data_IF_704257043349
#
_entry.id   IF_704257043349
#
_cell.length_a   1.000
_cell.length_b   1.000
_cell.length_c   1.000
_cell.angle_alpha   90.00
_cell.angle_beta   90.00
_cell.angle_gamma   90.00
#
_symmetry.space_group_name_H-M   'P 1'
#
loop_
_entity.id
_entity.type
_entity.pdbx_description
1 polymer ?
#
# COMPACT_ATOMS: atom_id res chain seq x y z
N UNK A 1 19.06 -10.42 28.67
CA UNK A 1 17.46 -11.74 29.47
C UNK A 1 16.58 -11.20 29.02
N UNK A 2 15.56 -12.01 28.73
CA UNK A 2 15.62 -13.39 28.19
C UNK A 2 14.97 -13.71 26.77
N UNK A 3 16.05 -14.37 25.88
CA UNK A 3 15.35 -14.89 24.35
C UNK A 3 14.77 -16.52 24.46
N UNK A 4 14.24 -16.61 25.78
CA UNK A 4 14.12 -17.97 25.69
C UNK A 4 13.00 -18.73 26.59
N UNK A 5 12.10 -17.42 26.35
CA UNK A 5 10.52 -18.10 27.04
C UNK A 5 9.50 -17.89 26.10
N UNK A 6 9.72 -18.07 24.84
CA UNK A 6 8.99 -17.58 23.88
C UNK A 6 8.38 -18.76 23.02
N UNK A 7 8.72 -20.33 23.21
CA UNK A 7 8.74 -21.40 23.07
C UNK A 7 7.14 -22.52 23.01
N UNK A 8 6.64 -21.38 24.83
CA UNK A 8 5.29 -22.52 24.94
C UNK A 8 4.47 -22.08 24.48
N UNK A 9 4.02 -20.82 23.30
CA UNK A 9 3.38 -20.70 22.37
C UNK A 9 2.74 -21.04 21.84
N UNK A 10 3.32 -22.29 21.10
CA UNK A 10 3.71 -23.42 20.17
C UNK A 10 2.66 -24.41 19.70
N UNK A 11 1.44 -23.77 20.51
CA UNK A 11 0.13 -24.48 20.22
C UNK A 11 -1.54 -24.34 19.55
N UNK A 12 -1.34 -22.74 18.66
CA UNK A 12 -2.81 -22.42 17.89
C UNK A 12 -2.27 -22.81 16.66
N UNK A 13 -3.03 -23.76 16.49
CA UNK A 13 -2.52 -24.38 15.26
C UNK A 13 -3.45 -23.46 13.79
N UNK A 14 -2.42 -23.06 12.49
CA UNK A 14 -3.31 -23.19 11.57
C UNK A 14 -3.64 -21.82 11.38
N UNK A 15 -3.60 -20.44 11.60
CA UNK A 15 -4.30 -18.82 10.72
C UNK A 15 -2.98 -18.99 9.44
N UNK A 16 -2.52 -19.75 9.10
CA UNK A 16 -2.39 -19.41 7.48
C UNK A 16 -3.00 -18.64 6.68
N UNK A 17 -2.51 -17.89 6.16
CA UNK A 17 -2.88 -16.74 4.94
C UNK A 17 -3.78 -17.73 3.99
N UNK A 18 -5.26 -17.35 3.84
CA UNK A 18 -5.61 -18.46 2.77
C UNK A 18 -4.96 -18.31 0.95
N UNK A 19 -4.72 -18.93 0.88
CA UNK A 19 -3.80 -18.93 -0.36
C UNK A 19 -4.96 -19.29 -1.52
N UNK A 20 -4.93 -18.55 -2.90
CA UNK A 20 -6.12 -18.81 -3.60
C UNK A 20 -5.17 -19.98 -4.42
N UNK A 21 -3.82 -19.83 -4.95
CA UNK A 21 -3.75 -20.37 -6.01
C UNK A 21 -2.13 -20.50 -5.72
N UNK A 22 -1.35 -21.83 -5.79
CA UNK A 22 0.36 -21.75 -6.19
C UNK A 22 0.32 -21.89 -7.47
N UNK A 23 0.72 -20.95 -8.07
CA UNK A 23 1.18 -21.85 -9.44
C UNK A 23 3.04 -21.22 -9.39
N UNK A 24 3.87 -22.61 -9.42
CA UNK A 24 5.17 -22.99 -9.95
C UNK A 24 5.78 -21.84 -8.84
N UNK A 25 5.46 -22.10 -7.48
CA UNK A 25 6.10 -21.53 -6.45
C UNK A 25 5.69 -20.54 -5.81
N UNK A 26 4.60 -19.29 -6.65
CA UNK A 26 4.56 -17.72 -6.63
C UNK A 26 3.01 -18.15 -5.77
N UNK A 27 3.27 -17.82 -4.45
CA UNK A 27 2.02 -17.96 -3.42
C UNK A 27 0.98 -16.61 -3.79
N UNK A 28 -0.28 -16.84 -4.45
CA UNK A 28 -1.11 -15.76 -4.57
C UNK A 28 -1.79 -16.05 -3.40
N UNK A 29 -1.62 -14.54 -2.60
CA UNK A 29 -2.89 -14.34 -0.93
C UNK A 29 -3.70 -14.08 -1.48
N UNK A 30 -4.99 -14.57 -1.22
CA UNK A 30 -6.23 -13.13 -0.88
C UNK A 30 -6.87 -12.18 -0.68
N UNK A 31 -5.65 -11.89 0.34
CA UNK A 31 -5.11 -10.63 0.67
C UNK A 31 -4.89 -9.41 -0.17
N UNK A 32 -3.80 -10.20 -1.48
CA UNK A 32 -3.20 -9.33 -1.88
C UNK A 32 -4.86 -8.82 -2.95
N UNK A 33 -5.33 -9.86 -3.53
CA UNK A 33 -6.72 -9.90 -4.65
C UNK A 33 -7.78 -8.95 -3.80
N UNK A 34 -7.77 -8.55 -2.71
CA UNK A 34 -8.61 -7.54 -2.12
C UNK A 34 -8.13 -6.16 -1.78
N UNK A 35 -6.61 -5.91 -2.00
CA UNK A 35 -5.98 -4.62 -2.53
C UNK A 35 -6.14 -4.56 -3.49
N UNK A 36 -6.36 -5.37 -4.69
CA UNK A 36 -6.20 -5.00 -6.04
C UNK A 36 -7.81 -4.96 -6.24
N UNK A 37 -8.43 -5.22 -5.82
CA UNK A 37 -10.03 -4.84 -6.06
C UNK A 37 -10.41 -3.67 -5.08
N UNK A 38 -9.29 -3.16 -4.05
CA UNK A 38 -9.72 -1.76 -3.07
C UNK A 38 -9.41 -0.94 -4.43
N UNK A 39 -8.09 -1.43 -4.83
CA UNK A 39 -7.43 -0.24 -6.31
C UNK A 39 -8.34 -0.14 -7.18
N UNK A 40 -9.21 -1.08 -8.11
CA UNK A 40 -9.80 -1.37 -8.94
C UNK A 40 -11.13 -0.68 -9.10
N UNK A 41 -11.71 -0.60 -7.60
CA UNK A 41 -13.14 0.15 -7.15
C UNK A 41 -12.73 1.16 -6.72
N UNK A 42 -11.87 1.92 -6.07
CA UNK A 42 -11.32 3.12 -6.13
C UNK A 42 -11.22 3.86 -7.29
N UNK A 43 -10.37 3.30 -8.06
CA UNK A 43 -10.17 4.36 -9.50
C UNK A 43 -11.37 4.16 -10.38
N UNK A 44 -12.72 3.50 -10.35
CA UNK A 44 -13.63 3.32 -11.06
C UNK A 44 -14.34 4.82 -10.64
N UNK A 45 -14.32 5.07 -9.04
CA UNK A 45 -14.86 6.30 -8.25
C UNK A 45 -14.33 7.42 -8.81
N UNK A 46 -12.84 7.64 -8.66
CA UNK A 46 -11.92 8.59 -8.81
C UNK A 46 -12.24 8.79 -10.39
N UNK A 47 -12.52 8.12 -11.42
CA UNK A 47 -13.31 8.56 -12.75
C UNK A 47 -14.19 9.11 -13.00
N UNK A 48 -15.07 8.27 -12.31
CA UNK A 48 -16.93 8.74 -11.73
C UNK A 48 -16.56 10.55 -11.08
N UNK A 49 -16.61 11.00 -10.48
CA UNK A 49 -16.03 11.95 -9.59
C UNK A 49 -14.97 12.99 -10.26
N UNK A 50 -14.45 12.57 -11.26
CA UNK A 50 -13.67 13.53 -12.07
C UNK A 50 -14.59 14.07 -13.21
N UNK A 51 -15.46 13.01 -13.91
CA UNK A 51 -16.45 13.59 -14.69
C UNK A 51 -17.80 14.30 -14.10
N UNK A 52 -18.19 14.44 -12.89
CA UNK A 52 -18.86 14.79 -11.79
C UNK A 52 -18.04 16.20 -11.84
N UNK A 53 -16.94 16.70 -11.41
CA UNK A 53 -16.32 17.61 -10.91
C UNK A 53 -15.89 19.02 -12.33
N UNK A 54 -15.82 17.95 -13.72
CA UNK A 54 -15.14 18.38 -14.94
C UNK A 54 -13.73 18.74 -15.12
N UNK A 55 -13.17 17.57 -14.58
CA UNK A 55 -11.62 17.38 -13.94
C UNK A 55 -11.48 16.29 -15.49
N UNK A 56 -10.20 16.80 -16.43
CA UNK A 56 -9.17 15.98 -17.22
C UNK A 56 -9.00 14.68 -16.73
N UNK A 57 -9.53 13.75 -17.58
CA UNK A 57 -9.63 12.44 -16.97
C UNK A 57 -8.78 11.48 -17.25
N UNK A 58 -7.74 12.08 -18.48
CA UNK A 58 -6.52 11.98 -18.52
C UNK A 58 -5.49 12.01 -17.69
N UNK A 59 -4.99 13.58 -17.34
CA UNK A 59 -4.63 13.59 -16.22
C UNK A 59 -4.42 13.48 -15.09
N UNK A 60 -5.74 12.95 -14.69
CA UNK A 60 -5.98 12.33 -13.38
C UNK A 60 -5.47 10.76 -13.68
N UNK A 61 -5.84 10.06 -14.40
CA UNK A 61 -4.93 8.54 -15.03
C UNK A 61 -3.51 9.17 -14.63
N UNK A 62 -2.72 9.87 -15.28
CA UNK A 62 -1.26 10.15 -15.35
C UNK A 62 -1.33 10.23 -13.84
N UNK A 63 -1.48 10.93 -13.01
CA UNK A 63 -1.80 11.50 -11.78
C UNK A 63 -1.37 10.15 -11.07
N UNK A 64 -2.87 9.36 -10.69
CA UNK A 64 -2.80 8.28 -9.94
C UNK A 64 -1.63 7.25 -10.33
N UNK A 65 -1.04 6.68 -11.72
CA UNK A 65 -0.31 6.07 -11.85
C UNK A 65 1.37 6.49 -11.43
N UNK A 66 1.35 7.54 -11.66
CA UNK A 66 2.99 8.35 -11.26
C UNK A 66 2.92 8.24 -9.77
N UNK A 67 1.67 8.84 -9.00
CA UNK A 67 1.25 8.67 -7.69
C UNK A 67 1.63 7.70 -6.62
N UNK A 68 1.30 5.92 -7.69
CA UNK A 68 1.68 4.70 -7.24
C UNK A 68 3.09 4.29 -7.48
N UNK A 69 3.63 4.25 -8.33
CA UNK A 69 4.68 4.29 -9.11
C UNK A 69 6.18 5.04 -7.81
N UNK A 70 6.01 6.42 -7.79
CA UNK A 70 6.52 7.34 -6.70
C UNK A 70 6.59 6.96 -5.41
N UNK A 71 4.87 6.24 -5.16
CA UNK A 71 4.78 5.84 -3.74
C UNK A 71 5.46 4.44 -3.62
N UNK A 72 5.49 3.40 -4.39
CA UNK A 72 6.27 2.12 -4.04
C UNK A 72 7.64 2.48 -3.85
N UNK A 73 8.48 3.53 -4.73
CA UNK A 73 9.68 4.16 -4.46
C UNK A 73 10.35 4.70 -3.15
N UNK A 74 8.96 5.67 -2.87
CA UNK A 74 8.99 6.12 -1.49
C UNK A 74 8.82 5.10 -0.12
N UNK A 75 7.82 4.07 -0.52
CA UNK A 75 7.85 3.62 0.41
C UNK A 75 9.23 2.35 0.69
N UNK A 76 9.54 2.11 -0.26
CA UNK A 76 11.11 1.33 0.21
C UNK A 76 12.18 2.39 0.34
N UNK A 77 12.52 3.30 0.15
CA UNK A 77 13.06 4.20 0.26
C UNK A 77 13.34 4.47 2.08
N UNK A 78 11.85 4.45 2.18
CA UNK A 78 11.68 5.38 4.07
C UNK A 78 12.02 3.87 4.70
N UNK A 79 11.88 2.57 4.13
CA UNK A 79 11.65 1.07 4.95
C UNK A 79 13.37 0.74 5.30
N UNK A 80 14.53 1.15 3.54
CA UNK A 80 15.54 1.05 4.28
C UNK A 80 16.04 2.52 5.25
N UNK A 81 15.52 2.80 4.73
CA UNK A 81 16.10 4.50 6.28
C UNK A 81 15.83 3.75 7.78
N UNK A 82 14.80 3.30 7.43
CA UNK A 82 14.08 2.82 9.13
C UNK A 82 14.32 1.87 9.70
N UNK A 83 14.99 1.10 8.80
CA UNK A 83 15.45 -0.67 9.35
C UNK A 83 17.28 -0.69 9.49
N UNK A 84 17.56 -0.27 8.63
CA UNK A 84 19.29 -0.87 8.46
C UNK A 84 19.81 0.23 7.47
N UNK A 85 20.54 1.05 7.61
CA UNK A 85 20.62 1.87 6.37
C UNK A 85 22.57 1.60 5.65
N UNK A 86 23.12 1.04 6.71
CA UNK A 86 24.36 0.08 6.80
C UNK A 86 24.21 -1.29 6.21
N UNK A 87 23.18 -1.70 6.25
CA UNK A 87 23.35 -3.04 5.31
C UNK A 87 23.24 -2.88 4.30
N UNK A 88 22.01 -1.84 3.54
CA UNK A 88 21.69 -1.99 2.12
C UNK A 88 22.90 -1.03 1.56
N UNK A 89 23.61 -0.23 1.95
CA UNK A 89 24.81 0.25 1.75
C UNK A 89 25.80 -0.85 0.79
N UNK A 90 25.73 -1.89 1.53
CA UNK A 90 26.56 -2.83 0.98
C UNK A 90 26.04 -3.62 0.30
N UNK A 91 24.52 -3.80 -0.03
CA UNK A 91 23.85 -4.99 -0.39
C UNK A 91 22.53 -4.01 -1.50
N UNK A 92 23.08 -3.29 -2.17
CA UNK A 92 22.49 -2.44 -3.41
C UNK A 92 21.64 -3.72 -4.27
N UNK A 93 21.74 -4.58 -4.19
CA UNK A 93 20.93 -5.47 -5.24
C UNK A 93 19.66 -5.82 -4.61
N UNK A 94 19.56 -5.90 -3.55
CA UNK A 94 18.54 -5.89 -2.28
C UNK A 94 17.59 -4.64 -2.16
N UNK A 95 17.78 -3.80 -2.76
CA UNK A 95 17.24 -2.49 -2.21
C UNK A 95 16.07 -2.76 -3.66
N UNK A 96 16.03 -3.15 -4.46
CA UNK A 96 15.00 -3.69 -5.79
C UNK A 96 14.07 -4.64 -6.10
N UNK A 97 14.92 -5.38 -4.59
CA UNK A 97 14.08 -6.78 -4.62
C UNK A 97 12.55 -6.48 -3.40
N UNK A 98 12.01 -6.02 -3.96
CA UNK A 98 10.37 -5.59 -3.71
C UNK A 98 9.40 -7.33 -3.73
N UNK A 99 10.36 -8.17 -3.87
CA UNK A 99 9.34 -9.83 -3.22
C UNK A 99 9.63 -10.29 -1.91
N UNK A 100 10.88 -9.93 -1.27
CA UNK A 100 11.27 -10.00 -0.05
C UNK A 100 10.48 -9.75 1.36
N UNK A 101 9.10 -8.91 0.99
CA UNK A 101 8.76 -7.59 1.47
C UNK A 101 9.33 -6.15 2.13
N UNK A 102 8.99 -5.56 2.84
CA UNK A 102 9.92 -4.17 3.32
C UNK A 102 9.29 -3.20 2.53
N UNK A 103 7.79 -2.94 2.01
CA UNK A 103 7.27 -1.54 2.32
C UNK A 103 6.70 -0.75 3.32
N UNK A 104 7.30 0.73 3.58
CA UNK A 104 6.63 1.51 4.34
C UNK A 104 5.29 2.19 3.99
N UNK A 105 4.38 1.89 4.77
CA UNK A 105 3.40 2.51 4.31
C UNK A 105 3.64 4.43 4.34
N UNK A 106 3.81 4.69 5.49
CA UNK A 106 4.91 6.36 5.46
C UNK A 106 5.57 6.64 4.47
N UNK A 107 6.21 5.86 4.28
CA UNK A 107 7.03 6.45 2.90
C UNK A 107 6.15 6.37 1.29
N UNK A 108 5.37 5.86 1.66
CA UNK A 108 4.66 6.04 -0.09
C UNK A 108 3.59 6.87 0.20
N UNK A 109 2.86 7.20 1.33
CA UNK A 109 2.46 8.53 1.98
C UNK A 109 3.09 9.59 1.59
N UNK A 110 4.12 9.78 1.85
CA UNK A 110 4.76 11.15 2.08
C UNK A 110 5.17 11.45 0.70
N UNK A 111 5.64 10.32 -0.20
CA UNK A 111 6.39 10.80 -1.68
C UNK A 111 5.63 10.86 -2.53
N UNK A 112 4.62 9.27 -2.25
CA UNK A 112 3.66 9.65 -2.89
C UNK A 112 2.53 11.44 -3.14
N UNK A 113 2.04 11.45 -2.35
CA UNK A 113 1.64 12.98 -1.36
C UNK A 113 2.49 13.89 -2.43
N UNK A 114 3.70 13.52 -1.69
CA UNK A 114 4.43 14.94 -2.56
C UNK A 114 4.86 15.21 -4.08
N UNK A 115 4.76 14.25 -4.60
CA UNK A 115 4.87 13.99 -6.29
C UNK A 115 3.07 14.55 -6.62
N UNK A 116 2.35 13.95 -6.40
CA UNK A 116 0.84 14.42 -6.43
C UNK A 116 0.99 16.17 -6.61
N UNK A 117 1.32 16.11 -5.31
CA UNK A 117 1.16 17.77 -5.41
C UNK A 117 2.14 18.63 -6.58
N UNK A 118 3.11 18.15 -6.77
CA UNK A 118 4.33 18.88 -7.76
C UNK A 118 3.92 18.36 -8.89
N UNK A 119 2.71 17.49 -9.13
CA UNK A 119 2.37 17.35 -10.44
C UNK A 119 1.50 17.86 -10.65
N UNK A 120 0.15 18.09 -10.08
CA UNK A 120 -0.93 18.69 -9.94
C UNK A 120 -0.82 20.26 -10.32
N UNK A 121 0.51 21.07 -9.71
CA UNK A 121 1.06 22.20 -9.56
C UNK A 121 1.83 22.62 -11.39
N UNK A 122 2.37 21.58 -11.64
CA UNK A 122 3.17 21.60 -12.77
C UNK A 122 2.12 21.79 -14.01
N UNK A 123 0.79 20.94 -13.98
CA UNK A 123 -0.19 20.64 -15.13
C UNK A 123 -1.38 21.90 -14.81
N UNK A 124 -1.53 22.22 -13.86
CA UNK A 124 -1.97 23.50 -13.45
C UNK A 124 -3.77 23.02 -13.01
N UNK A 125 -3.61 22.14 -12.46
CA UNK A 125 -5.16 21.40 -11.58
C UNK A 125 -5.21 21.80 -10.67
N UNK A 126 -6.60 21.16 -10.56
CA UNK A 126 -7.34 22.18 -8.91
C UNK A 126 -6.65 21.56 -7.79
N UNK A 127 -6.26 21.74 -7.24
CA UNK A 127 -5.60 20.50 -6.15
C UNK A 127 -6.91 20.23 -5.20
N UNK A 128 -7.87 21.20 -4.79
CA UNK A 128 -8.88 21.30 -4.03
C UNK A 128 -9.84 20.15 -4.75
N UNK A 129 -10.91 20.29 -5.86
CA UNK A 129 -11.53 19.83 -6.71
C UNK A 129 -10.59 18.11 -6.84
N UNK A 130 -9.47 17.97 -7.24
CA UNK A 130 -8.75 16.65 -7.13
C UNK A 130 -8.67 15.99 -6.02
N UNK A 131 -8.45 16.57 -4.88
CA UNK A 131 -8.48 15.84 -3.47
C UNK A 131 -9.76 15.24 -2.84
N UNK A 132 -11.16 16.60 -3.35
CA UNK A 132 -12.07 15.89 -2.92
C UNK A 132 -12.35 14.95 -4.40
N UNK A 133 -12.52 14.40 -5.36
CA UNK A 133 -12.36 13.36 -6.01
C UNK A 133 -11.68 12.07 -5.71
N UNK A 134 -10.32 12.43 -5.01
CA UNK A 134 -9.68 10.98 -4.47
C UNK A 134 -10.27 10.90 -3.05
N UNK A 135 -11.18 11.79 -2.33
CA UNK A 135 -11.36 11.41 -0.89
C UNK A 135 -12.41 10.40 -0.88
N UNK A 136 -13.17 9.85 -1.67
CA UNK A 136 -14.66 8.62 -1.80
C UNK A 136 -13.58 7.80 -1.84
N UNK A 137 -12.79 7.54 -3.09
CA UNK A 137 -11.60 6.86 -3.67
C UNK A 137 -10.97 5.78 -2.72
N UNK A 138 -10.04 6.85 -1.48
CA UNK A 138 -9.44 6.69 -0.33
C UNK A 138 -10.76 6.14 0.49
N UNK A 139 -11.49 6.59 0.90
CA UNK A 139 -12.24 5.57 1.85
C UNK A 139 -12.45 4.42 1.36
N UNK A 140 -13.16 3.94 0.29
CA UNK A 140 -13.58 3.11 -0.45
C UNK A 140 -12.28 2.17 -0.26
N UNK A 141 -10.95 2.04 -0.71
CA UNK A 141 -10.02 1.40 -0.72
C UNK A 141 -9.56 1.14 0.64
N UNK A 142 -9.73 2.00 1.76
CA UNK A 142 -9.35 1.61 3.63
C UNK A 142 -10.78 0.70 3.51
N UNK A 143 -11.66 0.81 3.58
CA UNK A 143 -12.56 -0.23 3.94
C UNK A 143 -12.80 -1.85 3.30
N UNK A 144 -12.15 -1.71 1.47
CA UNK A 144 -12.47 -2.97 1.40
C UNK A 144 -10.75 -3.08 1.73
N UNK A 145 -9.87 -2.72 2.10
CA UNK A 145 -8.32 -3.70 2.57
C UNK A 145 -8.93 -3.61 4.01
N UNK A 146 -9.45 -3.03 4.93
CA UNK A 146 -9.98 -3.81 6.02
C UNK A 146 -10.84 -4.77 6.13
N UNK A 147 -11.78 -4.99 5.47
CA UNK A 147 -12.31 -5.96 5.25
C UNK A 147 -11.50 -7.34 4.67
N UNK A 148 -10.76 -7.17 3.61
CA UNK A 148 -9.85 -8.29 3.31
C UNK A 148 -8.66 -8.51 4.61
N UNK A 149 -8.23 -8.09 5.58
CA UNK A 149 -7.72 -7.93 6.95
C UNK A 149 -8.37 -8.60 7.52
N UNK A 150 -9.84 -8.10 7.89
CA UNK A 150 -10.34 -8.76 8.86
C UNK A 150 -10.58 -9.97 7.63
N UNK A 151 -10.98 -10.31 7.08
CA UNK A 151 -11.89 -11.92 6.34
C UNK A 151 -10.37 -12.92 6.18
N UNK A 152 -8.83 -12.33 5.32
CA UNK A 152 -8.64 -12.89 4.52
C UNK A 152 -6.89 -12.89 5.32
N UNK A 153 -6.53 -12.07 6.07
CA UNK A 153 -5.49 -11.73 7.14
C UNK A 153 -5.18 -12.60 8.53
N UNK A 154 -4.21 -12.10 9.20
CA UNK A 154 -4.32 -12.60 10.69
C UNK A 154 -4.44 -11.23 11.16
N UNK A 155 -5.72 -11.65 11.75
CA UNK A 155 -5.94 -10.86 12.71
C UNK A 155 -4.84 -10.06 13.82
N UNK A 156 -4.56 -8.87 14.07
CA UNK A 156 -3.59 -8.19 14.98
C UNK A 156 -3.68 -8.69 16.53
N UNK A 157 -3.14 -9.96 16.74
CA UNK A 157 -3.22 -10.37 17.64
C UNK A 157 -2.76 -10.04 19.15
N UNK A 158 -1.78 -8.59 18.99
CA UNK A 158 -0.80 -7.64 19.45
C UNK A 158 -1.35 -6.28 19.74
N UNK A 159 -1.98 -5.70 20.90
CA UNK A 159 -2.38 -4.59 21.21
C UNK A 159 -1.18 -3.56 20.96
N UNK A 160 -0.92 -3.02 19.87
CA UNK A 160 0.13 -1.71 19.89
C UNK A 160 -1.18 -0.63 20.47
N UNK A 161 -0.32 0.23 21.42
CA UNK A 161 -0.82 1.63 21.69
C UNK A 161 -1.35 2.59 20.79
N UNK A 162 -0.94 2.24 19.29
CA UNK A 162 -1.48 2.93 18.14
C UNK A 162 -2.61 1.79 17.36
N UNK A 163 -2.70 0.82 17.85
CA UNK A 163 -3.57 -0.50 17.10
C UNK A 163 -2.63 -1.67 17.03
#
# INVERSE_FOLDING_TARGET
MDFKKNEEGARRGDKKMKLLFNVGGFSIHLFGVTIALGILVGFFIMLSEAKRKGLDKEKLIDLALYTVIFGVIGARLNYILAFNPAYYIRNLKEILMLQQGGLSIQGSLIIGTAFGFWYMKKKSIPIWKTADAFAPAIIMGQAIGRVGCDVFGIPMSRSWFWG
#
